data_IF_090889791257
#
_entry.id   IF_090889791257
#
_cell.length_a   1.000
_cell.length_b   1.000
_cell.length_c   1.000
_cell.angle_alpha   90.00
_cell.angle_beta   90.00
_cell.angle_gamma   90.00
#
_symmetry.space_group_name_H-M   'P 1'
#
loop_
_entity.id
_entity.type
_entity.pdbx_description
1 polymer ?
#
# COMPACT_ATOMS: atom_id res chain seq x y z
N UNK A 1 7.66 -12.69 -1.00
CA UNK A 1 7.27 -11.27 -0.39
C UNK A 1 6.07 -10.70 0.56
N UNK A 2 4.99 -10.54 -0.39
CA UNK A 2 3.50 -10.33 -0.55
C UNK A 2 2.89 -11.28 0.97
N UNK A 3 3.02 -12.26 0.88
CA UNK A 3 3.07 -13.06 2.06
C UNK A 3 3.50 -12.73 3.74
N UNK A 4 5.15 -12.32 3.46
CA UNK A 4 5.49 -11.86 4.22
C UNK A 4 5.29 -10.56 4.84
N UNK A 5 5.17 -9.78 4.27
CA UNK A 5 4.25 -8.13 4.70
C UNK A 5 3.07 -8.70 5.01
N UNK A 6 1.90 -9.75 4.84
CA UNK A 6 0.78 -9.76 5.36
C UNK A 6 1.10 -10.57 6.65
N UNK A 7 1.55 -11.36 6.91
CA UNK A 7 1.83 -11.88 8.24
C UNK A 7 2.61 -11.05 9.07
N UNK A 8 3.65 -9.96 8.44
CA UNK A 8 4.35 -9.00 9.37
C UNK A 8 2.94 -8.08 9.89
N UNK A 9 1.79 -7.64 8.95
CA UNK A 9 1.07 -6.97 9.14
C UNK A 9 -0.35 -7.42 10.26
N UNK A 10 -0.35 -8.81 10.25
CA UNK A 10 -0.97 -9.35 11.46
C UNK A 10 -0.32 -9.78 12.61
N UNK A 11 1.36 -9.53 12.77
CA UNK A 11 2.05 -9.71 14.06
C UNK A 11 1.88 -8.22 14.45
N UNK A 12 1.88 -7.29 13.89
CA UNK A 12 2.05 -5.57 14.23
C UNK A 12 1.10 -5.58 15.69
N UNK A 13 1.61 -5.36 16.34
CA UNK A 13 1.12 -4.32 18.08
C UNK A 13 0.90 -2.83 18.04
N UNK A 14 1.74 -2.25 17.56
CA UNK A 14 1.69 -0.77 17.55
C UNK A 14 1.45 -0.21 15.91
N UNK A 15 0.80 0.87 15.91
CA UNK A 15 0.31 1.53 14.86
C UNK A 15 0.75 1.55 13.36
N UNK A 16 1.85 2.56 13.83
CA UNK A 16 3.16 2.93 12.88
C UNK A 16 3.27 1.56 12.06
N UNK A 17 3.72 0.47 13.37
CA UNK A 17 4.32 -0.68 12.21
C UNK A 17 3.34 -1.40 11.31
N UNK A 18 2.12 -1.38 11.80
CA UNK A 18 0.94 -1.90 10.71
C UNK A 18 0.92 -0.41 9.82
N UNK A 19 0.59 0.51 9.97
CA UNK A 19 1.10 1.69 8.76
C UNK A 19 1.98 1.21 7.39
N UNK A 20 2.97 0.72 8.58
CA UNK A 20 4.28 0.55 7.54
C UNK A 20 4.16 -0.91 6.48
N UNK A 21 4.10 -1.33 7.42
CA UNK A 21 3.36 -2.90 6.72
C UNK A 21 2.18 -2.80 5.71
N UNK A 22 1.26 -2.22 5.90
CA UNK A 22 0.62 -1.92 4.97
C UNK A 22 0.76 -1.04 3.93
N UNK A 23 1.52 -0.30 3.92
CA UNK A 23 2.15 0.44 3.00
C UNK A 23 2.84 -0.69 2.16
N UNK A 24 4.04 -1.81 2.52
CA UNK A 24 4.37 -2.25 2.24
C UNK A 24 3.89 -3.23 1.25
N UNK A 25 2.53 -3.70 2.11
CA UNK A 25 1.82 -4.86 1.09
C UNK A 25 1.16 -4.29 0.03
N UNK A 26 0.68 -3.11 0.03
CA UNK A 26 0.11 -2.31 -1.16
C UNK A 26 1.41 -2.22 -2.22
N UNK A 27 2.54 -1.56 -1.68
CA UNK A 27 3.45 -1.56 -2.72
C UNK A 27 4.15 -3.22 -3.37
N UNK A 28 4.10 -3.87 -2.52
CA UNK A 28 4.09 -5.27 -3.02
C UNK A 28 3.04 -5.76 -4.30
N UNK A 29 1.98 -5.56 -3.75
CA UNK A 29 0.71 -6.00 -4.73
C UNK A 29 1.12 -5.29 -5.87
N UNK A 30 1.13 -4.12 -5.97
CA UNK A 30 1.50 -3.23 -7.43
C UNK A 30 2.20 -3.76 -8.25
N UNK A 31 4.12 -4.30 -7.69
CA UNK A 31 5.22 -4.57 -8.08
C UNK A 31 4.81 -6.15 -8.72
N UNK A 32 3.86 -6.84 -8.16
CA UNK A 32 3.52 -8.05 -8.73
C UNK A 32 2.30 -7.99 -10.02
N UNK A 33 1.77 -7.34 -9.63
CA UNK A 33 0.54 -6.92 -10.41
C UNK A 33 1.11 -6.58 -11.99
N UNK A 34 2.20 -5.15 -12.06
CA UNK A 34 2.98 -4.88 -12.76
C UNK A 34 3.67 -6.08 -13.77
N UNK A 35 4.26 -7.12 -12.37
CA UNK A 35 5.41 -8.05 -13.64
C UNK A 35 4.56 -8.98 -13.85
N UNK A 36 3.51 -9.58 -13.49
CA UNK A 36 2.44 -9.83 -14.38
C UNK A 36 1.51 -9.44 -15.52
N UNK A 37 1.12 -8.36 -15.36
CA UNK A 37 0.59 -7.90 -16.89
C UNK A 37 2.06 -7.59 -17.73
N UNK A 38 3.56 -7.49 -17.53
CA UNK A 38 4.63 -7.73 -18.43
C UNK A 38 4.82 -9.53 -18.85
N UNK A 39 4.68 -10.18 -18.16
CA UNK A 39 4.37 -11.28 -18.43
C UNK A 39 3.63 -12.17 -19.43
N UNK A 40 2.19 -11.41 -19.08
CA UNK A 40 1.54 -11.51 -20.08
C UNK A 40 1.49 -10.78 -21.86
N UNK A 41 1.86 -9.82 -21.39
CA UNK A 41 2.35 -8.77 -23.16
C UNK A 41 3.44 -9.85 -23.70
N UNK A 42 4.35 -9.64 -22.95
CA UNK A 42 5.50 -11.25 -23.31
C UNK A 42 4.61 -12.42 -23.96
N UNK A 43 3.77 -13.11 -23.57
CA UNK A 43 3.00 -14.32 -24.10
C UNK A 43 1.98 -14.46 -25.36
N UNK A 44 1.71 -12.73 -25.21
CA UNK A 44 1.00 -12.24 -26.45
C UNK A 44 1.51 -12.25 -27.53
N UNK A 45 2.63 -11.56 -27.96
CA UNK A 45 3.78 -11.12 -28.30
C UNK A 45 4.00 -12.52 -28.80
N UNK A 46 4.84 -13.63 -27.88
CA UNK A 46 5.22 -14.53 -28.45
C UNK A 46 3.80 -15.49 -29.33
N UNK A 47 2.64 -15.32 -28.55
CA UNK A 47 1.64 -16.55 -29.42
C UNK A 47 1.65 -15.79 -30.61
N UNK A 48 0.89 -14.53 -31.20
CA UNK A 48 1.28 -13.53 -32.41
C UNK A 48 2.63 -13.89 -33.17
N UNK A 49 3.72 -13.92 -33.19
CA UNK A 49 4.84 -14.14 -33.38
C UNK A 49 4.87 -16.32 -33.98
N UNK A 50 4.14 -16.67 -33.42
CA UNK A 50 4.26 -18.68 -33.58
C UNK A 50 3.17 -18.22 -34.78
N UNK A 51 1.97 -17.15 -34.55
CA UNK A 51 0.96 -17.16 -35.96
C UNK A 51 1.16 -16.66 -37.40
N UNK A 52 2.16 -15.07 -36.93
CA UNK A 52 2.56 -14.79 -37.84
C UNK A 52 4.14 -15.07 -38.76
N UNK A 53 4.54 -16.76 -38.56
CA UNK A 53 5.43 -17.06 -39.12
C UNK A 53 4.98 -17.55 -40.61
N UNK A 54 3.49 -17.40 -41.33
CA UNK A 54 3.43 -17.76 -42.64
C UNK A 54 3.62 -16.57 -43.56
N UNK A 55 3.46 -15.51 -43.40
CA UNK A 55 3.54 -14.50 -44.35
C UNK A 55 5.49 -14.03 -44.17
N UNK A 56 6.34 -14.17 -44.58
CA UNK A 56 7.22 -13.83 -44.79
C UNK A 56 7.23 -12.22 -45.57
N UNK A 57 7.02 -11.46 -44.99
CA UNK A 57 7.24 -10.11 -45.87
C UNK A 57 8.34 -9.23 -45.34
N UNK A 58 8.96 -9.27 -45.68
CA UNK A 58 10.37 -8.06 -46.33
C UNK A 58 10.08 -6.42 -45.76
N UNK A 59 10.82 -6.06 -44.47
CA UNK A 59 10.42 -4.76 -44.35
C UNK A 59 11.97 -4.37 -44.03
N UNK A 60 12.82 -4.14 -45.33
CA UNK A 60 13.80 -3.20 -44.72
C UNK A 60 13.81 -1.63 -45.16
N UNK A 61 14.28 -1.36 -43.94
CA UNK A 61 14.78 0.45 -44.23
C UNK A 61 14.61 1.53 -42.75
N UNK A 62 15.86 0.82 -41.98
CA UNK A 62 16.63 2.13 -40.78
C UNK A 62 15.43 3.28 -40.13
N UNK A 63 14.37 2.03 -39.70
CA UNK A 63 13.66 2.76 -38.81
C UNK A 63 14.49 3.28 -37.32
N UNK A 64 14.93 4.56 -37.26
CA UNK A 64 15.52 4.81 -36.46
C UNK A 64 14.82 4.80 -35.10
N UNK A 65 15.58 3.64 -34.50
CA UNK A 65 14.64 3.04 -32.96
C UNK A 65 15.05 4.97 -32.11
N UNK A 66 14.00 4.73 -31.18
CA UNK A 66 13.91 5.95 -30.35
C UNK A 66 14.97 5.71 -29.86
N UNK A 67 15.61 6.90 -28.95
CA UNK A 67 16.59 7.00 -27.94
C UNK A 67 15.92 6.90 -26.47
N UNK A 68 16.85 5.89 -25.94
CA UNK A 68 16.22 5.46 -24.24
C UNK A 68 16.60 6.68 -23.72
N UNK A 69 16.31 7.39 -22.52
CA UNK A 69 16.62 7.96 -21.76
C UNK A 69 16.58 7.57 -20.25
N UNK A 70 16.77 8.74 -19.14
CA UNK A 70 16.75 8.77 -18.01
C UNK A 70 15.24 10.02 -17.67
N UNK A 71 14.50 9.67 -16.77
CA UNK A 71 13.79 10.24 -15.84
C UNK A 71 13.78 10.19 -14.81
N UNK A 72 13.64 11.50 -14.10
CA UNK A 72 13.87 11.61 -12.79
C UNK A 72 12.49 12.62 -12.25
N UNK A 73 12.14 12.27 -11.04
CA UNK A 73 10.72 13.10 -10.46
C UNK A 73 11.22 13.49 -9.25
N UNK A 74 11.63 14.89 -8.88
CA UNK A 74 11.70 15.21 -7.52
C UNK A 74 11.13 16.14 -7.04
N UNK A 75 10.66 16.56 -5.07
CA UNK A 75 10.21 17.44 -4.63
C UNK A 75 9.01 17.55 -4.78
N UNK A 76 8.44 16.57 -4.66
CA UNK A 76 6.78 16.31 -5.40
C UNK A 76 6.25 16.67 -3.91
N UNK A 77 5.27 17.81 -3.99
CA UNK A 77 4.61 18.61 -3.08
C UNK A 77 3.11 18.55 -3.42
N UNK A 78 2.14 18.06 -2.67
CA UNK A 78 0.91 18.01 -2.76
C UNK A 78 0.13 19.25 -2.26
N UNK A 79 -0.31 20.60 -2.41
CA UNK A 79 -0.99 21.58 -1.67
C UNK A 79 -1.97 20.85 -1.10
N UNK A 80 -2.64 21.68 0.23
CA UNK A 80 -3.75 20.68 0.91
C UNK A 80 -4.73 22.47 1.06
N UNK A 81 -5.79 22.07 0.75
CA UNK A 81 -7.38 22.81 1.27
C UNK A 81 -7.88 22.14 2.15
N UNK A 82 -7.98 22.57 3.52
CA UNK A 82 -8.64 22.41 4.21
C UNK A 82 -10.07 23.67 4.46
N UNK A 83 -11.16 22.76 4.41
CA UNK A 83 -12.54 23.29 4.79
C UNK A 83 -12.05 23.91 5.78
N UNK A 84 -13.18 25.57 5.87
CA UNK A 84 -13.36 26.51 6.93
C UNK A 84 -13.87 25.00 8.43
N UNK A 85 -14.70 24.70 7.87
CA UNK A 85 -15.55 23.63 8.88
C UNK A 85 -14.69 22.72 10.23
N UNK A 86 -13.69 22.14 8.93
CA UNK A 86 -12.42 20.95 9.61
C UNK A 86 -11.45 21.79 10.62
N UNK A 87 -11.21 23.44 9.58
CA UNK A 87 -9.94 23.83 10.67
C UNK A 87 -10.95 24.49 11.95
N UNK A 88 -11.70 25.32 12.05
CA UNK A 88 -12.64 25.80 12.86
C UNK A 88 -13.58 24.98 14.02
N UNK A 89 -14.22 23.87 13.48
CA UNK A 89 -15.35 23.16 14.37
C UNK A 89 -14.73 22.29 15.07
N UNK A 90 -13.89 21.43 14.91
CA UNK A 90 -13.05 20.37 15.32
C UNK A 90 -12.05 21.18 16.15
N UNK A 91 -12.50 21.48 17.30
CA UNK A 91 -11.68 22.14 18.30
C UNK A 91 -11.27 20.66 19.24
N UNK A 92 -10.13 20.20 19.15
CA UNK A 92 -9.58 18.97 19.47
C UNK A 92 -9.44 17.88 19.02
N UNK A 93 -10.22 17.45 17.48
CA UNK A 93 -10.22 16.05 16.84
C UNK A 93 -8.86 16.56 15.52
N UNK A 94 -8.13 16.31 15.76
CA UNK A 94 -6.81 16.05 14.97
C UNK A 94 -7.39 14.93 13.92
N UNK A 95 -8.11 15.01 12.68
CA UNK A 95 -7.86 14.29 12.17
C UNK A 95 -6.57 14.00 11.20
N UNK A 96 -5.95 12.83 11.38
CA UNK A 96 -5.09 12.07 11.24
C UNK A 96 -4.55 10.90 10.00
N UNK A 97 -4.32 11.63 9.14
CA UNK A 97 -4.51 10.39 7.70
C UNK A 97 -2.79 10.28 7.42
N UNK A 98 -2.83 8.83 7.43
CA UNK A 98 -1.33 8.36 6.68
C UNK A 98 -1.27 8.29 5.35
N UNK A 99 -0.14 9.08 4.83
CA UNK A 99 -0.24 9.39 3.11
C UNK A 99 0.89 9.17 2.55
N UNK A 100 0.86 8.34 1.47
CA UNK A 100 2.07 7.89 0.73
C UNK A 100 1.77 7.71 -0.86
N UNK A 101 2.93 7.95 -1.36
CA UNK A 101 2.78 7.79 -3.37
C UNK A 101 3.30 6.50 -3.94
N UNK A 102 2.64 6.08 -4.62
CA UNK A 102 3.25 5.11 -5.27
C UNK A 102 3.87 5.88 -6.81
N UNK A 103 5.09 5.77 -7.51
CA UNK A 103 5.61 5.88 -8.73
C UNK A 103 6.05 4.95 -9.44
N UNK A 104 5.25 4.59 -10.90
CA UNK A 104 5.20 3.99 -11.40
C UNK A 104 5.39 4.35 -12.70
N UNK A 105 7.15 3.83 -13.51
CA UNK A 105 6.93 4.06 -14.68
C UNK A 105 7.42 2.34 -15.36
N UNK A 106 6.90 2.53 -16.12
CA UNK A 106 6.75 0.68 -16.96
C UNK A 106 6.36 0.10 -15.79
N UNK A 107 7.90 -0.81 -15.44
CA UNK A 107 7.19 -2.48 -14.05
C UNK A 107 8.19 -1.80 -13.36
N UNK A 108 8.76 -0.42 -13.00
CA UNK A 108 9.14 -0.27 -12.17
C UNK A 108 8.40 0.74 -10.95
N UNK A 109 8.24 0.20 -9.99
CA UNK A 109 6.93 0.58 -8.93
C UNK A 109 8.33 1.40 -7.84
N UNK A 110 8.02 2.48 -7.30
CA UNK A 110 8.66 3.22 -6.49
C UNK A 110 7.67 3.40 -5.11
N UNK A 111 7.97 3.43 -3.81
CA UNK A 111 7.08 4.08 -3.22
C UNK A 111 7.77 4.94 -2.11
N UNK A 112 6.82 6.27 -1.90
CA UNK A 112 7.46 7.57 -1.22
C UNK A 112 7.46 6.95 0.07
N UNK A 113 8.08 7.48 1.41
CA UNK A 113 8.06 7.62 2.85
C UNK A 113 6.71 7.63 3.42
N UNK A 114 6.27 7.19 4.26
CA UNK A 114 4.88 7.34 5.02
C UNK A 114 5.03 9.13 5.81
N UNK A 115 3.63 9.85 4.84
CA UNK A 115 3.34 10.95 6.20
C UNK A 115 2.41 11.01 6.71
N UNK A 116 2.22 11.41 8.04
CA UNK A 116 1.45 11.89 8.62
C UNK A 116 0.56 12.99 8.68
N UNK A 117 -0.32 13.12 8.37
CA UNK A 117 -1.02 14.76 7.39
C UNK A 117 -2.37 14.80 8.52
N UNK A 118 -2.38 15.77 9.28
CA UNK A 118 -3.39 16.96 9.86
C UNK A 118 -3.43 18.61 9.71
N UNK A 119 -4.68 19.11 9.97
CA UNK A 119 -4.90 20.25 9.66
C UNK A 119 -3.79 21.07 9.65
N UNK A 120 -2.84 21.08 10.30
CA UNK A 120 -1.45 21.99 10.59
C UNK A 120 -0.50 22.05 9.18
N UNK A 121 -0.62 21.45 8.58
CA UNK A 121 -0.21 20.80 7.21
C UNK A 121 -0.36 21.59 6.51
N UNK A 122 -0.03 22.45 5.69
CA UNK A 122 -0.63 23.23 4.10
C UNK A 122 -0.05 22.60 3.18
N UNK A 123 0.87 21.24 2.98
CA UNK A 123 1.14 20.85 2.02
C UNK A 123 2.30 19.47 2.37
N UNK A 124 2.07 18.52 1.60
CA UNK A 124 2.26 17.15 1.75
C UNK A 124 3.39 17.21 0.76
N UNK A 125 4.88 16.99 1.39
CA UNK A 125 6.47 17.02 0.97
C UNK A 125 7.15 15.73 0.97
N UNK A 126 7.78 15.28 -0.65
CA UNK A 126 7.89 14.30 -0.59
C UNK A 126 9.62 14.68 -1.34
N UNK A 127 10.33 14.59 -0.43
CA UNK A 127 11.86 15.33 -0.71
C UNK A 127 12.81 14.58 -1.37
N UNK A 128 12.58 12.99 -1.81
CA UNK A 128 13.02 11.87 -2.31
C UNK A 128 12.72 11.97 -3.98
N UNK A 129 14.07 11.55 -4.68
CA UNK A 129 13.93 11.66 -5.94
C UNK A 129 14.05 10.72 -6.92
N UNK A 130 12.99 10.05 -7.53
CA UNK A 130 12.75 8.95 -7.93
C UNK A 130 13.33 9.00 -9.36
N UNK A 131 14.58 7.64 -9.60
CA UNK A 131 14.53 7.85 -11.33
C UNK A 131 13.95 6.24 -12.06
N UNK A 132 13.70 6.31 -13.09
CA UNK A 132 13.58 5.49 -14.07
C UNK A 132 14.54 5.82 -15.28
N UNK A 133 15.75 3.82 -15.62
CA UNK A 133 16.25 4.08 -16.48
C UNK A 133 15.68 3.30 -17.78
N UNK A 134 16.64 3.73 -19.68
CA UNK A 134 15.95 3.28 -19.84
C UNK A 134 14.70 3.49 -20.27
N UNK A 135 14.48 4.39 -20.45
CA UNK A 135 13.05 4.69 -20.78
C UNK A 135 12.48 5.70 -21.72
N UNK A 136 11.85 5.36 -22.49
CA UNK A 136 11.73 5.65 -24.09
C UNK A 136 10.55 6.87 -24.27
N UNK A 137 10.77 7.74 -25.48
CA UNK A 137 9.89 8.75 -25.53
C UNK A 137 8.24 8.60 -24.99
N UNK A 138 7.47 7.19 -25.27
CA UNK A 138 6.23 6.93 -24.99
C UNK A 138 5.91 6.72 -23.53
N UNK A 139 7.03 6.80 -22.94
CA UNK A 139 6.68 6.71 -21.29
C UNK A 139 5.61 7.06 -20.86
N UNK A 140 5.35 6.53 -20.09
CA UNK A 140 3.65 7.39 -19.18
C UNK A 140 4.55 6.76 -17.03
N UNK A 141 4.73 7.78 -16.69
CA UNK A 141 5.05 7.96 -15.36
C UNK A 141 3.94 8.37 -14.79
N UNK A 142 3.28 7.59 -13.89
CA UNK A 142 1.94 7.52 -13.07
C UNK A 142 2.78 7.76 -11.40
N UNK A 143 2.09 8.54 -11.04
CA UNK A 143 2.62 8.71 -9.50
C UNK A 143 0.35 8.74 -8.95
N UNK A 144 0.18 7.55 -7.86
CA UNK A 144 -1.15 7.61 -7.10
C UNK A 144 -0.48 7.78 -6.00
N UNK A 145 -1.80 8.58 -5.29
CA UNK A 145 -2.04 8.89 -3.88
C UNK A 145 -2.50 8.01 -2.98
N UNK A 146 -2.00 7.42 -2.05
CA UNK A 146 -3.07 6.70 -0.85
C UNK A 146 -2.98 7.06 0.55
N UNK A 147 -4.22 6.74 0.77
CA UNK A 147 -4.37 7.52 2.19
C UNK A 147 -5.15 6.15 3.07
N UNK A 148 -4.88 6.18 4.63
CA UNK A 148 -5.41 5.57 5.39
C UNK A 148 -6.24 6.18 6.25
N UNK A 149 -7.15 6.96 6.78
CA UNK A 149 -7.82 7.25 7.95
C UNK A 149 -7.56 6.68 9.00
N UNK A 150 -6.17 7.19 9.72
CA UNK A 150 -6.05 6.59 11.21
C UNK A 150 -7.38 7.07 11.99
N UNK A 151 -8.14 6.25 12.67
CA UNK A 151 -8.91 6.63 13.68
C UNK A 151 -8.36 6.88 15.05
N UNK A 152 -8.63 7.56 15.85
CA UNK A 152 -8.05 8.83 17.15
C UNK A 152 -8.45 7.72 18.00
N UNK A 153 -7.98 6.06 18.43
CA UNK A 153 -8.29 5.61 19.75
C UNK A 153 -8.18 6.87 20.73
N UNK A 154 -8.91 7.25 21.40
CA UNK A 154 -9.17 8.49 22.22
C UNK A 154 -9.07 7.74 23.42
N UNK A 155 -7.71 7.51 23.99
CA UNK A 155 -8.10 6.92 25.34
C UNK A 155 -8.51 7.76 26.56
N UNK A 156 -9.87 7.85 26.82
CA UNK A 156 -10.90 8.17 27.58
C UNK A 156 -11.36 7.28 28.42
N UNK A 157 -10.80 6.09 29.49
CA UNK A 157 -11.52 5.55 30.47
C UNK A 157 -12.14 4.24 29.84
N UNK A 158 -10.96 3.61 29.93
CA UNK A 158 -10.77 1.83 30.70
C UNK A 158 -11.65 1.87 31.71
N UNK A 159 -13.13 1.61 31.95
CA UNK A 159 -13.18 0.53 33.26
C UNK A 159 -12.62 0.04 33.82
N UNK A 160 -11.44 -0.16 34.81
CA UNK A 160 -10.45 -1.19 35.47
C UNK A 160 -11.25 -2.35 35.80
N UNK A 161 -10.61 -3.24 35.26
CA UNK A 161 -11.37 -4.63 35.42
C UNK A 161 -11.57 -5.21 36.60
N UNK A 162 -12.74 -4.84 37.04
CA UNK A 162 -13.73 -5.12 38.77
C UNK A 162 -13.12 -6.20 39.27
N UNK A 163 -12.00 -6.18 39.98
CA UNK A 163 -11.45 -7.52 40.53
C UNK A 163 -12.69 -8.25 41.38
N UNK A 164 -13.23 -9.43 41.10
CA UNK A 164 -14.20 -9.46 42.03
C UNK A 164 -13.01 -11.04 42.84
N UNK A 165 -12.84 -10.43 43.79
CA UNK A 165 -12.26 -11.46 45.03
C UNK A 165 -13.47 -12.26 45.46
N UNK A 166 -12.72 -13.40 45.23
CA UNK A 166 -13.45 -14.77 46.49
C UNK A 166 -14.62 -14.49 47.41
N UNK A 167 -15.41 -16.02 47.25
CA UNK A 167 -15.51 -16.72 48.59
C UNK A 167 -16.27 -17.97 47.48
N UNK A 168 -15.27 -19.34 47.73
CA UNK A 168 -15.27 -19.85 49.12
C UNK A 168 -15.94 -21.30 49.05
N UNK A 169 -15.40 -22.69 49.55
CA UNK A 169 -16.41 -23.48 49.52
C UNK A 169 -15.25 -24.96 48.93
N UNK A 170 -14.40 -26.04 49.43
CA UNK A 170 -14.46 -26.95 50.21
C UNK A 170 -14.54 -28.43 49.93
N UNK A 171 -14.23 -28.86 50.05
CA UNK A 171 -14.49 -30.30 50.04
C UNK A 171 -14.85 -31.84 48.96
N UNK A 172 -14.01 -32.68 48.61
CA UNK A 172 -14.60 -33.98 48.12
C UNK A 172 -13.17 -34.73 47.90
N UNK A 173 -13.14 -35.84 48.85
CA UNK A 173 -12.34 -37.10 48.42
C UNK A 173 -13.06 -37.89 47.88
N UNK A 174 -12.29 -38.73 47.00
CA UNK A 174 -11.99 -40.47 46.82
C UNK A 174 -11.42 -40.61 45.09
N UNK A 175 -10.60 -41.64 45.13
CA UNK A 175 -10.69 -43.06 44.79
C UNK A 175 -10.54 -43.23 43.58
N UNK A 176 -9.84 -43.63 42.33
CA UNK A 176 -9.38 -44.78 41.62
C UNK A 176 -10.00 -44.98 40.58
N UNK A 177 -9.39 -45.00 39.32
CA UNK A 177 -9.38 -46.33 38.54
C UNK A 177 -8.93 -46.15 37.03
N UNK A 178 -7.78 -46.64 36.50
CA UNK A 178 -7.49 -46.79 35.21
C UNK A 178 -8.07 -46.92 34.01
N UNK A 179 -7.81 -46.69 32.71
CA UNK A 179 -8.04 -47.49 31.84
C UNK A 179 -7.53 -46.54 30.09
N UNK A 180 -6.99 -47.18 28.85
CA UNK A 180 -5.96 -47.14 27.67
C UNK A 180 -6.24 -46.21 27.11
N UNK A 181 -5.85 -46.04 25.75
CA UNK A 181 -5.97 -45.48 24.25
C UNK A 181 -5.78 -44.14 24.63
N UNK A 182 -5.17 -42.88 23.57
CA UNK A 182 -5.00 -43.64 22.39
C UNK A 182 -5.02 -42.62 21.40
N UNK A 183 -4.59 -41.38 21.21
CA UNK A 183 -5.07 -40.17 20.24
C UNK A 183 -4.24 -39.10 20.21
N UNK A 184 -3.61 -38.86 19.16
CA UNK A 184 -2.62 -38.12 18.69
C UNK A 184 -2.85 -36.42 18.53
N UNK A 185 -3.22 -35.76 19.16
CA UNK A 185 -3.88 -34.76 18.91
C UNK A 185 -2.41 -33.11 19.11
N UNK A 186 -2.46 -33.00 18.09
CA UNK A 186 -0.92 -31.89 18.21
C UNK A 186 -1.93 -30.73 17.63
N UNK A 187 -2.78 -30.19 19.21
CA UNK A 187 -3.12 -28.68 19.80
C UNK A 187 -1.76 -27.78 19.65
N UNK A 188 -1.86 -27.48 18.52
CA UNK A 188 -1.33 -26.07 18.42
C UNK A 188 -2.65 -25.11 19.07
N UNK A 189 -1.96 -24.07 19.81
CA UNK A 189 -3.15 -23.21 20.43
C UNK A 189 -3.74 -22.02 19.45
N UNK A 190 -4.83 -22.76 18.78
CA UNK A 190 -5.46 -21.60 18.01
C UNK A 190 -5.92 -20.42 18.84
N UNK A 191 -4.85 -19.37 18.57
CA UNK A 191 -4.95 -18.17 19.40
C UNK A 191 -6.31 -18.09 18.78
N UNK A 192 -7.60 -17.34 19.68
CA UNK A 192 -8.44 -16.83 19.76
C UNK A 192 -9.03 -15.45 18.80
N UNK A 193 -9.78 -16.07 17.67
CA UNK A 193 -9.78 -15.47 16.59
C UNK A 193 -9.96 -13.56 17.13
N UNK A 194 -8.89 -12.97 16.55
CA UNK A 194 -8.85 -11.78 16.62
C UNK A 194 -8.56 -11.38 14.95
N UNK A 195 -9.33 -11.20 13.32
CA UNK A 195 -9.06 -10.85 12.21
C UNK A 195 -8.97 -8.94 12.81
N UNK A 196 -7.42 -9.02 13.01
CA UNK A 196 -7.16 -7.54 13.01
C UNK A 196 -6.65 -7.20 11.90
N UNK A 197 -7.62 -6.84 10.90
CA UNK A 197 -7.75 -6.39 9.73
C UNK A 197 -6.46 -5.03 9.40
N UNK A 198 -5.48 -4.87 9.75
CA UNK A 198 -4.42 -4.20 9.66
C UNK A 198 -5.25 -2.79 9.14
N UNK A 199 -4.53 -1.32 9.05
CA UNK A 199 -5.09 -0.03 8.44
C UNK A 199 -5.09 -0.88 6.65
N UNK A 200 -6.05 -0.22 6.22
CA UNK A 200 -6.35 -0.15 4.76
C UNK A 200 -5.90 1.06 3.98
N UNK A 201 -4.84 1.42 3.21
CA UNK A 201 -4.54 2.08 2.27
C UNK A 201 -5.91 1.94 1.11
N UNK A 202 -6.40 3.38 0.82
CA UNK A 202 -7.42 4.15 -0.41
C UNK A 202 -6.43 4.71 -1.70
N UNK A 203 -6.79 4.41 -2.50
CA UNK A 203 -6.10 5.44 -3.60
C UNK A 203 -7.30 6.22 -3.38
N UNK A 204 -6.35 7.79 -3.52
CA UNK A 204 -7.41 9.24 -3.35
C UNK A 204 -7.14 9.52 -4.59
N UNK A 205 -6.21 9.57 -5.33
CA UNK A 205 -5.95 10.71 -6.38
C UNK A 205 -5.12 9.91 -7.23
N UNK A 206 -4.79 10.22 -8.49
CA UNK A 206 -3.17 9.89 -9.31
C UNK A 206 -3.36 11.18 -10.72
N UNK A 207 -2.29 10.94 -11.14
CA UNK A 207 -1.48 11.70 -12.47
C UNK A 207 -0.83 11.01 -13.16
N UNK A 208 -0.83 11.34 -14.43
CA UNK A 208 -0.20 10.84 -15.26
C UNK A 208 0.91 11.51 -16.25
N UNK A 209 1.99 11.26 -16.31
CA UNK A 209 3.27 12.75 -16.70
C UNK A 209 3.69 12.15 -17.89
N UNK A 210 4.09 12.16 -19.04
CA UNK A 210 4.24 11.82 -20.29
C UNK A 210 5.28 12.63 -20.77
N UNK A 211 6.05 12.76 -21.58
CA UNK A 211 7.44 13.67 -22.07
C UNK A 211 6.93 14.85 -22.48
N UNK A 212 5.62 15.34 -22.84
CA UNK A 212 5.28 16.64 -23.03
C UNK A 212 5.06 17.42 -21.60
N UNK A 213 5.28 17.08 -20.65
CA UNK A 213 5.37 17.49 -19.32
C UNK A 213 6.75 17.66 -18.74
N UNK A 214 7.45 17.14 -19.56
CA UNK A 214 9.19 16.78 -19.24
C UNK A 214 9.44 18.43 -18.45
N UNK A 215 10.54 19.43 -18.10
CA UNK A 215 10.83 20.71 -17.78
C UNK A 215 11.79 20.56 -16.70
N UNK A 216 13.03 21.56 -17.04
CA UNK A 216 13.87 21.57 -16.00
C UNK A 216 13.38 22.81 -14.56
N UNK A 217 12.16 22.79 -14.62
CA UNK A 217 11.48 23.64 -13.76
C UNK A 217 9.86 23.24 -12.81
N UNK A 218 9.60 23.75 -11.77
CA UNK A 218 8.31 23.59 -11.35
C UNK A 218 7.19 23.61 -11.87
N UNK A 219 6.28 22.15 -12.35
CA UNK A 219 5.13 22.38 -13.21
C UNK A 219 4.43 21.91 -11.90
N UNK A 220 3.39 22.57 -12.41
CA UNK A 220 1.67 22.14 -11.16
C UNK A 220 1.15 21.19 -12.34
N UNK A 221 0.58 19.77 -11.69
CA UNK A 221 -0.55 18.93 -12.24
C UNK A 221 -2.06 18.93 -11.42
N UNK A 222 -2.52 18.22 -12.42
CA UNK A 222 -3.97 18.24 -11.63
C UNK A 222 -3.99 16.92 -11.44
N UNK A 223 -4.00 16.73 -10.07
CA UNK A 223 -4.37 15.04 -9.70
C UNK A 223 -6.08 14.79 -10.05
N UNK A 224 -6.37 13.46 -10.66
CA UNK A 224 -7.67 13.02 -10.90
C UNK A 224 -8.27 12.26 -9.76
N UNK A 225 -9.06 12.55 -8.74
CA UNK A 225 -9.58 11.70 -8.21
C UNK A 225 -10.15 10.46 -8.18
N UNK A 226 -9.51 9.43 -7.47
CA UNK A 226 -9.90 8.17 -8.08
C UNK A 226 -11.50 7.92 -7.08
N UNK A 227 -12.30 6.96 -8.11
CA UNK A 227 -13.48 6.97 -7.88
C UNK A 227 -13.81 6.26 -6.28
N UNK A 228 -14.40 6.51 -5.17
CA UNK A 228 -14.68 5.74 -3.67
C UNK A 228 -15.59 5.03 -4.43
N UNK A 229 -14.73 3.44 -3.63
CA UNK A 229 -15.23 2.26 -3.81
C UNK A 229 -16.35 2.36 -3.26
N UNK A 230 -17.60 2.63 -2.93
CA UNK A 230 -18.72 2.47 -1.79
C UNK A 230 -18.55 1.18 -1.12
#
# INVERSE_FOLDING_TARGET
>A
MQEGASKLLAACSQREQALEASKSLVTCSARILALLSQLQKMREAQVLQRMGRRSSEVVSFNERLPCMGKVAISDLRIPLMWKDSEYFKNKGELHRCAVFCLVQCGTEIYDTDLVMVDRTLTDICFEETIFSNEVGPGFQLRVELYSSCVPEDFSLGAPAPRRLSRLGGSLGCTTRKKTHAGGRDSSSPSLPGVTRLGPKYHLLAHTTLRIDHVQDSFKTHDLSLAAAGE
#
